data_IF_760064769009
#
_entry.id   IF_760064769009
#
_cell.length_a   1.000
_cell.length_b   1.000
_cell.length_c   1.000
_cell.angle_alpha   90.00
_cell.angle_beta   90.00
_cell.angle_gamma   90.00
#
_symmetry.space_group_name_H-M   'P 1'
#
loop_
_entity.id
_entity.type
_entity.pdbx_description
1 polymer ?
#
# COMPACT_ATOMS: atom_id res chain seq x y z
N UNK A 1 -8.66 12.31 6.85
CA UNK A 1 -7.48 11.09 6.83
C UNK A 1 -7.49 10.95 5.00
N UNK A 2 -6.65 9.72 4.65
CA UNK A 2 -6.26 10.32 3.14
C UNK A 2 -7.67 9.40 2.44
N UNK A 3 -8.32 8.96 2.92
CA UNK A 3 -9.63 8.27 1.86
C UNK A 3 -10.82 9.73 2.10
N UNK A 4 -10.90 10.17 3.04
CA UNK A 4 -11.49 11.23 2.91
C UNK A 4 -10.96 12.38 2.16
N UNK A 5 -9.81 12.49 1.90
CA UNK A 5 -8.84 13.63 1.09
C UNK A 5 -9.27 13.11 -0.08
N UNK A 6 -9.61 11.68 -0.24
CA UNK A 6 -9.50 11.18 -1.76
C UNK A 6 -10.69 11.50 -2.43
N UNK A 7 -11.84 11.13 -1.25
CA UNK A 7 -13.27 11.42 -1.58
C UNK A 7 -13.83 13.15 -1.88
N UNK A 8 -12.78 14.30 -1.72
CA UNK A 8 -13.21 15.68 -1.38
C UNK A 8 -12.57 16.24 -2.46
N UNK A 9 -11.44 15.55 -3.17
CA UNK A 9 -10.50 16.25 -4.25
C UNK A 9 -10.83 15.58 -5.43
N UNK A 10 -11.41 15.84 -6.43
CA UNK A 10 -11.45 15.54 -8.04
C UNK A 10 -10.13 15.70 -8.86
N UNK A 11 -9.13 16.10 -7.92
CA UNK A 11 -8.04 16.49 -8.58
C UNK A 11 -6.76 14.77 -8.98
N UNK A 12 -7.58 13.78 -8.52
CA UNK A 12 -6.52 12.58 -8.23
C UNK A 12 -7.69 11.38 -8.55
N UNK A 13 -6.79 10.90 -9.32
CA UNK A 13 -7.29 9.55 -9.78
C UNK A 13 -6.77 8.27 -8.73
N UNK A 14 -7.28 7.72 -7.78
CA UNK A 14 -7.21 6.53 -6.95
C UNK A 14 -7.12 5.26 -7.23
N UNK A 15 -6.15 4.25 -7.45
CA UNK A 15 -6.20 2.69 -7.79
C UNK A 15 -5.83 2.01 -6.64
N UNK A 16 -6.43 1.02 -6.58
CA UNK A 16 -6.10 -0.35 -5.60
C UNK A 16 -5.41 -1.55 -6.72
N UNK A 17 -4.63 -2.57 -6.20
CA UNK A 17 -4.77 -3.67 -6.62
C UNK A 17 -5.50 -4.90 -5.75
N UNK A 18 -5.62 -5.72 -6.61
CA UNK A 18 -6.15 -7.64 -5.88
C UNK A 18 -5.28 -7.16 -4.73
N UNK A 19 -4.40 -7.49 -4.43
CA UNK A 19 -3.04 -7.87 -4.05
C UNK A 19 -3.14 -6.99 -2.68
N UNK A 20 -3.71 -5.83 -2.45
CA UNK A 20 -3.66 -5.05 -1.85
C UNK A 20 -4.93 -5.02 -0.93
N UNK A 21 -5.54 -5.15 -1.34
CA UNK A 21 -7.22 -5.87 -0.89
C UNK A 21 -7.34 -6.92 -0.34
N UNK A 22 -6.45 -7.99 -0.71
CA UNK A 22 -6.28 -9.37 0.05
C UNK A 22 -5.45 -9.07 1.13
N UNK A 23 -4.23 -8.40 1.32
CA UNK A 23 -3.39 -7.99 2.24
C UNK A 23 -3.98 -7.70 3.52
N UNK A 24 -5.03 -6.45 2.63
CA UNK A 24 -6.04 -6.18 4.15
C UNK A 24 -7.23 -7.06 4.64
N UNK A 25 -7.56 -7.60 4.22
CA UNK A 25 -8.18 -9.32 4.62
C UNK A 25 -7.16 -10.15 5.86
N UNK A 26 -6.12 -9.93 5.18
CA UNK A 26 -5.45 -10.95 6.12
C UNK A 26 -5.15 -10.09 7.44
N UNK A 27 -4.56 -8.99 7.42
CA UNK A 27 -4.49 -7.62 8.16
C UNK A 27 -5.39 -8.17 9.44
N UNK A 28 -6.71 -7.41 8.62
CA UNK A 28 -8.00 -7.12 9.89
C UNK A 28 -7.96 -8.48 9.94
N UNK A 29 -8.24 -9.47 9.61
CA UNK A 29 -8.36 -10.94 10.17
C UNK A 29 -7.47 -11.17 11.61
N UNK A 30 -6.37 -10.90 11.28
CA UNK A 30 -5.18 -11.14 12.13
C UNK A 30 -5.23 -10.36 13.36
N UNK A 31 -5.99 -9.10 13.40
CA UNK A 31 -6.32 -8.14 14.43
C UNK A 31 -7.30 -8.70 15.15
N UNK A 32 -8.17 -8.81 14.98
CA UNK A 32 -9.96 -9.81 15.20
C UNK A 32 -9.26 -11.31 16.13
N UNK A 33 -8.45 -11.50 15.62
CA UNK A 33 -8.23 -13.53 16.09
C UNK A 33 -7.16 -12.50 17.77
N UNK A 34 -6.17 -11.74 17.50
CA UNK A 34 -5.56 -11.02 18.55
C UNK A 34 -6.35 -10.72 19.25
N UNK A 35 -7.28 -9.74 19.32
CA UNK A 35 -8.66 -9.09 20.01
C UNK A 35 -9.12 -10.36 20.97
N UNK A 36 -9.59 -11.58 19.98
CA UNK A 36 -10.54 -12.63 20.58
C UNK A 36 -9.16 -13.08 21.49
N UNK A 37 -7.97 -13.31 21.35
CA UNK A 37 -6.91 -14.24 21.79
C UNK A 37 -6.72 -13.37 23.45
N UNK A 38 -6.89 -12.08 22.99
CA UNK A 38 -6.20 -11.22 24.33
C UNK A 38 -7.51 -11.42 25.47
N UNK A 39 -8.42 -11.09 25.01
CA UNK A 39 -10.29 -11.14 25.40
C UNK A 39 -10.41 -12.64 26.23
N UNK A 40 -9.81 -13.55 25.84
CA UNK A 40 -9.77 -14.98 26.25
C UNK A 40 -8.44 -15.15 27.42
N UNK A 41 -8.02 -14.20 27.85
CA UNK A 41 -6.93 -13.93 28.62
C UNK A 41 -5.42 -14.77 28.47
N UNK A 42 -5.03 -14.78 27.24
CA UNK A 42 -4.41 -16.00 26.54
C UNK A 42 -2.70 -14.77 26.28
N UNK A 43 -1.26 -15.38 27.20
CA UNK A 43 -0.61 -14.34 27.44
C UNK A 43 0.00 -14.39 25.97
N UNK A 44 0.80 -13.50 25.65
CA UNK A 44 1.23 -13.48 24.01
C UNK A 44 2.21 -14.08 23.51
N UNK A 45 3.34 -14.72 25.11
CA UNK A 45 4.26 -15.53 24.44
C UNK A 45 3.19 -17.12 24.14
N UNK A 46 2.66 -17.09 24.46
CA UNK A 46 1.70 -18.57 23.94
C UNK A 46 0.78 -18.48 22.88
N UNK A 47 0.42 -16.81 21.77
CA UNK A 47 -0.38 -16.95 20.50
C UNK A 47 0.08 -17.73 19.75
N UNK A 48 1.78 -18.04 19.34
CA UNK A 48 1.90 -18.48 17.99
C UNK A 48 1.61 -19.80 18.45
N UNK A 49 1.38 -20.44 19.76
CA UNK A 49 1.14 -22.25 19.84
C UNK A 49 -0.22 -22.68 19.91
N UNK A 50 -1.06 -21.35 20.71
CA UNK A 50 -2.64 -21.53 20.84
C UNK A 50 -3.70 -20.88 19.44
N UNK A 51 -2.41 -20.05 18.35
CA UNK A 51 -3.38 -19.67 17.41
C UNK A 51 -4.35 -20.49 16.45
N UNK A 52 -4.16 -21.51 15.95
CA UNK A 52 -4.94 -22.55 15.83
C UNK A 52 -6.18 -22.54 16.45
N UNK A 53 -5.97 -23.55 17.61
CA UNK A 53 -7.04 -23.58 18.58
C UNK A 53 -7.46 -22.58 19.06
N UNK A 54 -7.53 -21.24 18.76
CA UNK A 54 -8.24 -20.21 19.62
C UNK A 54 -8.98 -19.51 17.84
N UNK A 55 -8.94 -19.99 16.31
CA UNK A 55 -9.33 -19.48 15.44
C UNK A 55 -10.55 -19.09 15.81
N UNK A 56 -11.38 -18.07 14.75
CA UNK A 56 -12.36 -17.41 14.75
C UNK A 56 -13.65 -19.05 14.40
N UNK A 57 -14.74 -18.62 15.15
CA UNK A 57 -15.77 -19.91 14.61
C UNK A 57 -16.34 -19.33 13.30
N UNK A 58 -16.80 -19.95 12.76
CA UNK A 58 -17.79 -19.96 11.45
C UNK A 58 -18.75 -18.84 11.65
N UNK A 59 -19.68 -18.47 12.15
CA UNK A 59 -20.15 -17.19 12.76
C UNK A 59 -19.48 -16.43 12.97
N UNK A 60 -18.39 -15.75 13.44
CA UNK A 60 -17.51 -15.01 13.74
C UNK A 60 -16.55 -14.45 12.33
N UNK A 61 -16.34 -15.46 11.80
CA UNK A 61 -15.89 -15.79 10.18
C UNK A 61 -16.76 -14.92 9.50
N UNK A 62 -18.29 -15.08 9.70
CA UNK A 62 -19.20 -14.45 9.03
C UNK A 62 -19.71 -13.13 8.73
N UNK A 63 -19.38 -13.04 9.74
CA UNK A 63 -19.61 -11.21 10.67
C UNK A 63 -18.55 -10.42 10.30
N UNK A 64 -17.32 -11.32 10.62
CA UNK A 64 -15.93 -10.55 10.07
C UNK A 64 -16.05 -10.26 8.45
N UNK A 65 -16.69 -11.32 7.91
CA UNK A 65 -16.35 -11.12 6.15
C UNK A 65 -17.31 -10.10 5.83
N UNK A 66 -18.65 -9.96 6.39
CA UNK A 66 -19.75 -8.79 5.74
C UNK A 66 -19.42 -8.00 6.17
N UNK A 67 -18.94 -7.68 7.29
CA UNK A 67 -18.19 -6.31 7.67
C UNK A 67 -17.11 -5.53 6.66
N UNK A 68 -16.28 -6.35 6.66
CA UNK A 68 -14.88 -6.00 5.78
C UNK A 68 -15.48 -5.47 4.45
N UNK A 69 -16.51 -6.61 3.85
CA UNK A 69 -16.84 -6.61 2.68
C UNK A 69 -17.80 -5.20 2.19
N UNK A 70 -18.27 -5.03 3.02
CA UNK A 70 -19.03 -4.16 3.61
C UNK A 70 -18.16 -2.49 3.20
N UNK A 71 -17.11 -2.50 4.06
CA UNK A 71 -15.97 -1.04 3.79
C UNK A 71 -15.29 -1.21 2.87
N UNK A 72 -14.73 -2.47 2.41
CA UNK A 72 -14.29 -2.56 1.02
C UNK A 72 -15.01 -2.40 -0.18
N UNK A 73 -16.12 -3.21 -0.30
CA UNK A 73 -17.37 -2.07 -0.93
C UNK A 73 -17.51 -0.94 -1.66
N UNK A 74 -17.79 -0.27 -0.23
CA UNK A 74 -17.97 1.17 -0.38
C UNK A 74 -16.14 2.26 -0.86
N UNK A 75 -15.04 1.14 -0.34
CA UNK A 75 -13.80 1.58 -1.25
C UNK A 75 -13.90 1.92 -2.62
N UNK A 76 -14.03 0.69 -3.08
CA UNK A 76 -14.37 0.74 -4.76
C UNK A 76 -15.38 1.37 -5.34
N UNK A 77 -15.98 1.86 -4.64
CA UNK A 77 -16.87 2.95 -5.43
C UNK A 77 -16.12 4.17 -6.08
N UNK A 78 -15.21 4.49 -5.25
CA UNK A 78 -14.45 5.66 -5.48
C UNK A 78 -12.82 5.27 -5.83
N UNK A 79 -12.80 4.29 -5.92
CA UNK A 79 -11.19 4.12 -6.04
C UNK A 79 -10.88 2.76 -7.24
N UNK A 80 -10.67 3.07 -8.17
CA UNK A 80 -10.01 1.87 -9.76
C UNK A 80 -9.51 0.56 -9.08
N UNK A 81 -10.11 -0.65 -9.05
CA UNK A 81 -9.01 -2.14 -8.78
C UNK A 81 -8.64 -2.40 -9.95
N UNK A 82 -7.60 -2.79 -10.10
CA UNK A 82 -6.75 -3.34 -10.84
C UNK A 82 -5.89 -4.53 -10.59
N UNK A 83 -5.88 -5.29 -11.80
CA UNK A 83 -5.29 -6.56 -11.76
C UNK A 83 -3.68 -6.42 -11.54
N UNK A 84 -2.98 -7.10 -10.67
CA UNK A 84 -1.86 -7.55 -10.38
C UNK A 84 -0.80 -7.63 -11.64
N UNK A 85 0.09 -7.35 -11.54
CA UNK A 85 0.90 -7.38 -13.12
C UNK A 85 2.50 -7.90 -12.32
N UNK A 86 2.83 -8.95 -13.09
CA UNK A 86 4.10 -9.53 -13.21
C UNK A 86 5.02 -8.93 -14.24
N UNK A 87 5.62 -8.10 -14.48
CA UNK A 87 6.77 -7.57 -15.60
C UNK A 87 8.05 -8.32 -15.78
N UNK A 88 8.74 -8.95 -16.69
CA UNK A 88 9.81 -9.50 -16.73
C UNK A 88 10.84 -8.52 -16.90
N UNK A 89 10.73 -7.10 -17.00
CA UNK A 89 11.77 -6.07 -16.70
C UNK A 89 11.67 -5.35 -15.51
N UNK A 90 10.91 -5.12 -14.95
CA UNK A 90 10.60 -4.32 -13.98
C UNK A 90 10.63 -5.20 -12.31
N UNK A 91 10.21 -6.15 -12.48
CA UNK A 91 10.23 -7.28 -11.29
C UNK A 91 11.01 -7.65 -10.65
N UNK A 92 11.96 -8.31 -11.97
CA UNK A 92 13.57 -8.81 -11.44
C UNK A 92 14.26 -7.95 -10.56
N UNK A 93 14.51 -6.64 -11.40
CA UNK A 93 14.81 -5.39 -11.35
C UNK A 93 14.76 -5.22 -9.46
N UNK A 94 13.54 -4.61 -9.22
CA UNK A 94 12.64 -4.71 -8.08
C UNK A 94 13.36 -5.44 -6.54
N UNK A 95 13.08 -6.89 -7.21
CA UNK A 95 13.30 -8.09 -6.41
C UNK A 95 15.17 -8.28 -5.87
N UNK A 96 15.81 -8.30 -7.01
CA UNK A 96 17.45 -8.62 -7.44
C UNK A 96 18.21 -7.05 -6.71
N UNK A 97 17.65 -6.28 -7.33
CA UNK A 97 18.77 -4.74 -7.44
C UNK A 97 18.40 -3.84 -6.05
N UNK A 98 17.12 -3.90 -5.84
CA UNK A 98 16.10 -3.08 -4.55
C UNK A 98 16.08 -3.86 -3.39
N UNK A 99 15.75 -5.32 -3.50
CA UNK A 99 15.83 -6.34 -2.48
C UNK A 99 14.46 -6.16 -2.15
N UNK A 100 13.62 -5.92 -2.38
CA UNK A 100 12.11 -5.74 -2.32
C UNK A 100 11.06 -7.31 -1.73
N UNK A 101 10.65 -6.96 -0.97
CA UNK A 101 9.68 -8.74 -0.98
C UNK A 101 8.85 -8.72 -1.93
N UNK A 102 8.86 -10.32 -2.18
CA UNK A 102 7.80 -10.42 -3.68
C UNK A 102 6.62 -9.75 -3.78
N UNK A 103 5.77 -9.76 -2.67
CA UNK A 103 4.17 -8.75 -2.59
C UNK A 103 4.42 -7.49 -3.01
N UNK A 104 5.59 -6.96 -2.32
CA UNK A 104 5.97 -5.49 -2.39
C UNK A 104 6.60 -5.21 -3.92
N UNK A 105 7.18 -5.59 -4.15
CA UNK A 105 7.06 -6.16 -5.86
C UNK A 105 6.41 -6.15 -6.73
N UNK A 106 5.27 -7.03 -6.60
CA UNK A 106 3.97 -6.78 -7.28
C UNK A 106 3.36 -5.78 -7.06
N UNK A 107 3.22 -4.98 -6.33
CA UNK A 107 2.45 -4.05 -5.88
C UNK A 107 3.10 -2.38 -7.01
N UNK A 108 4.37 -2.75 -6.49
CA UNK A 108 5.43 -1.96 -7.08
C UNK A 108 5.36 -1.72 -9.26
N UNK A 109 5.31 -2.81 -9.45
CA UNK A 109 5.20 -3.34 -10.43
C UNK A 109 4.06 -3.06 -11.00
N UNK A 110 2.78 -3.17 -10.49
CA UNK A 110 1.55 -2.80 -10.89
C UNK A 110 1.53 -1.54 -10.79
N UNK A 111 2.13 -1.10 -9.82
CA UNK A 111 1.62 0.92 -10.00
C UNK A 111 2.17 1.47 -11.17
N UNK A 112 4.11 1.14 -11.71
CA UNK A 112 4.42 1.42 -12.65
C UNK A 112 3.79 1.26 -13.79
N UNK A 113 3.62 -0.20 -14.30
CA UNK A 113 2.34 -0.32 -15.63
C UNK A 113 1.45 0.50 -15.91
N UNK A 114 0.74 0.64 -14.84
CA UNK A 114 -0.27 1.60 -14.28
C UNK A 114 -0.05 3.29 -14.84
N UNK A 115 1.00 3.59 -14.64
CA UNK A 115 1.59 5.04 -15.14
C UNK A 115 1.35 5.75 -14.06
N UNK A 116 1.61 5.50 -12.46
CA UNK A 116 0.77 5.66 -11.39
C UNK A 116 2.41 6.69 -11.04
N UNK A 117 2.08 7.99 -10.75
CA UNK A 117 2.91 9.06 -10.71
C UNK A 117 3.35 9.11 -8.80
N UNK A 118 2.39 8.39 -8.31
CA UNK A 118 3.07 8.52 -6.75
C UNK A 118 2.41 6.81 -6.53
N UNK A 119 3.42 6.32 -5.76
CA UNK A 119 2.77 4.76 -4.27
C UNK A 119 2.65 5.12 -3.02
N UNK A 120 1.83 5.36 -2.45
CA UNK A 120 1.39 5.96 -1.23
C UNK A 120 1.64 4.50 -0.65
N UNK A 121 2.37 4.38 0.32
CA UNK A 121 2.97 3.33 1.29
C UNK A 121 3.13 4.07 2.79
N UNK A 122 2.80 3.58 3.61
CA UNK A 122 3.07 3.01 5.45
C UNK A 122 4.36 2.80 5.11
N UNK A 123 4.97 2.21 4.61
CA UNK A 123 6.18 0.82 4.54
C UNK A 123 7.79 1.81 4.30
N UNK A 124 8.39 2.44 5.39
CA UNK A 124 9.60 3.24 5.68
C UNK A 124 10.79 2.68 4.28
N UNK A 125 10.66 1.08 4.46
CA UNK A 125 11.48 0.73 3.86
C UNK A 125 11.39 1.27 2.03
N UNK A 126 10.20 0.98 1.79
CA UNK A 126 9.97 1.29 0.22
C UNK A 126 9.64 2.81 0.26
N UNK A 127 9.87 3.51 0.69
CA UNK A 127 9.85 5.39 0.67
C UNK A 127 11.15 5.55 0.81
N UNK A 128 12.43 5.00 1.37
CA UNK A 128 13.33 5.01 1.89
C UNK A 128 14.16 5.01 0.04
N UNK A 129 13.79 4.07 -0.48
CA UNK A 129 14.20 3.93 -2.00
C UNK A 129 14.41 4.75 -2.86
N UNK A 130 13.28 5.42 -2.52
CA UNK A 130 13.34 7.56 -3.50
C UNK A 130 14.05 8.42 -2.76
N UNK A 131 14.49 8.04 -1.37
CA UNK A 131 15.43 9.38 -0.84
C UNK A 131 16.35 8.69 -0.73
N UNK A 132 16.99 7.67 -0.81
CA UNK A 132 18.79 7.35 -0.25
C UNK A 132 19.08 7.13 -1.51
N UNK A 133 20.72 7.85 -2.00
CA UNK A 133 21.34 7.16 -2.65
C UNK A 133 21.83 5.77 -2.28
N UNK A 134 21.12 4.78 -2.42
CA UNK A 134 21.26 3.54 -1.51
C UNK A 134 22.93 2.91 -1.83
N UNK A 135 23.60 3.22 -1.09
CA UNK A 135 25.40 2.70 -1.37
C UNK A 135 25.04 0.96 -1.21
N UNK A 136 25.34 0.60 -2.64
CA UNK A 136 25.45 -1.05 -2.57
C UNK A 136 26.70 -1.40 -1.47
N UNK A 137 26.59 -1.60 -0.61
CA UNK A 137 27.57 -2.11 0.67
C UNK A 137 28.35 -3.12 -0.12
N UNK A 138 28.22 -3.94 -1.15
CA UNK A 138 28.75 -5.14 -1.57
C UNK A 138 29.67 -4.39 -2.66
N UNK A 139 28.43 -3.17 -3.80
CA UNK A 139 29.53 -3.23 -4.96
C UNK A 139 30.31 -1.65 -5.06
N UNK A 140 30.11 -1.15 -3.62
CA UNK A 140 30.52 0.95 -3.81
C UNK A 140 30.08 1.43 -4.95
N UNK A 141 28.81 1.43 -5.43
CA UNK A 141 28.03 2.24 -6.35
C UNK A 141 26.62 2.49 -6.20
N UNK A 142 26.09 3.47 -6.29
CA UNK A 142 25.21 4.17 -5.81
C UNK A 142 24.15 3.96 -7.04
N UNK A 143 23.00 3.48 -6.12
CA UNK A 143 21.74 2.74 -7.13
C UNK A 143 20.94 4.54 -7.52
N UNK A 144 20.37 4.51 -8.51
CA UNK A 144 19.33 5.58 -8.45
C UNK A 144 18.31 5.58 -7.95
N UNK A 145 17.37 6.27 -7.52
CA UNK A 145 15.94 6.20 -6.87
C UNK A 145 15.05 5.91 -7.58
N UNK A 146 14.06 5.22 -6.98
CA UNK A 146 13.06 4.67 -7.83
C UNK A 146 12.38 5.49 -8.87
N UNK A 147 12.29 6.47 -8.41
CA UNK A 147 11.46 7.63 -9.38
C UNK A 147 12.32 8.31 -10.63
N UNK A 148 13.70 8.53 -10.73
CA UNK A 148 14.31 8.74 -11.29
C UNK A 148 14.42 7.15 -12.40
N UNK A 149 14.29 6.37 -12.12
CA UNK A 149 14.43 4.88 -13.05
C UNK A 149 13.35 4.73 -13.70
N UNK A 150 11.73 4.63 -12.40
CA UNK A 150 10.37 4.39 -13.19
C UNK A 150 9.39 5.55 -13.25
N UNK A 151 9.88 6.39 -12.94
CA UNK A 151 8.76 7.68 -12.90
C UNK A 151 8.01 7.35 -12.16
N UNK A 152 7.98 7.26 -10.76
CA UNK A 152 7.19 6.70 -9.60
C UNK A 152 7.66 6.95 -8.28
N UNK A 153 6.97 8.01 -7.40
CA UNK A 153 7.51 8.33 -6.48
C UNK A 153 6.63 7.84 -4.71
N UNK A 154 7.36 7.31 -4.58
CA UNK A 154 6.97 6.25 -3.28
C UNK A 154 7.19 7.28 -1.66
N UNK A 155 6.01 7.58 -1.18
CA UNK A 155 5.73 8.34 -0.32
C UNK A 155 4.80 7.88 0.92
N UNK A 156 5.09 8.86 2.31
CA UNK A 156 3.86 8.15 3.32
C UNK A 156 2.97 9.15 2.82
N UNK A 157 1.55 8.89 3.62
CA UNK A 157 -0.14 8.89 3.46
C UNK A 157 0.32 10.63 3.75
N UNK A 158 0.75 10.90 4.91
CA UNK A 158 1.40 12.05 5.67
C UNK A 158 2.19 13.45 5.20
N UNK A 159 2.97 12.73 4.06
CA UNK A 159 3.43 13.92 3.44
C UNK A 159 2.81 14.38 2.30
N UNK A 160 2.22 13.36 1.63
CA UNK A 160 1.54 13.47 0.50
C UNK A 160 0.22 14.68 0.75
N UNK A 161 -0.63 14.21 2.00
CA UNK A 161 -1.45 15.44 2.60
C UNK A 161 -1.17 16.62 2.41
N UNK A 162 0.14 16.92 2.99
CA UNK A 162 1.31 18.27 3.07
C UNK A 162 1.45 18.50 2.10
N UNK A 163 1.95 18.13 0.62
CA UNK A 163 2.23 18.60 -0.22
C UNK A 163 1.06 19.23 -1.12
N UNK A 164 0.13 18.73 -0.88
CA UNK A 164 -1.47 18.82 -1.78
C UNK A 164 -1.95 20.06 -1.14
N UNK A 165 -1.66 20.18 -0.07
CA UNK A 165 -2.47 21.82 0.73
C UNK A 165 -1.68 22.76 0.55
N UNK A 166 0.32 22.68 0.72
CA UNK A 166 0.88 23.58 -0.62
C UNK A 166 0.40 24.04 -2.12
N UNK A 167 0.10 23.26 -2.99
CA UNK A 167 -0.53 22.93 -4.22
C UNK A 167 -1.36 23.92 -3.81
N UNK A 168 -2.81 24.22 -3.40
CA UNK A 168 -3.46 24.43 -3.16
C UNK A 168 -3.29 26.01 -3.05
N UNK A 169 -2.00 26.14 -1.89
CA UNK A 169 -1.86 27.10 -1.65
C UNK A 169 -1.22 28.22 -2.27
N UNK A 170 -0.64 27.77 -3.64
CA UNK A 170 0.12 28.62 -4.99
C UNK A 170 -0.77 28.03 -6.12
N UNK A 171 -2.14 29.02 -6.42
CA UNK A 171 -2.77 28.49 -7.54
C UNK A 171 -2.26 29.80 -8.58
N UNK A 172 -1.83 28.81 -9.40
CA UNK A 172 -1.21 29.69 -11.13
C UNK A 172 -1.92 29.19 -12.20
N UNK A 173 -3.43 29.83 -12.80
CA UNK A 173 -4.55 29.28 -13.37
C UNK A 173 -4.08 28.47 -14.75
N UNK A 174 -2.76 27.89 -14.96
CA UNK A 174 -2.97 27.12 -16.05
C UNK A 174 -2.85 25.53 -16.02
N UNK A 175 -3.49 24.69 -16.77
CA UNK A 175 -3.20 22.92 -17.09
C UNK A 175 -4.06 22.22 -15.28
N UNK A 176 -4.53 22.37 -15.75
CA UNK A 176 -5.34 21.09 -14.34
C UNK A 176 -5.28 19.62 -15.15
N UNK A 177 -3.44 18.97 -15.45
CA UNK A 177 -3.76 17.69 -15.50
C UNK A 177 -4.30 16.72 -14.92
N UNK A 178 -5.10 15.57 -15.00
CA UNK A 178 -5.74 14.73 -14.14
C UNK A 178 -4.14 13.53 -13.68
N UNK A 179 -4.07 13.91 -12.60
CA UNK A 179 -2.74 12.55 -12.20
C UNK A 179 -3.38 11.51 -11.39
N UNK A 180 -2.99 9.92 -12.40
CA UNK A 180 -3.33 8.52 -11.79
C UNK A 180 -2.47 8.22 -10.56
N UNK A 181 -2.82 7.98 -9.60
CA UNK A 181 -2.20 7.62 -8.08
C UNK A 181 -2.71 5.57 -7.69
N UNK A 182 -1.71 5.53 -7.28
CA UNK A 182 -2.10 3.93 -6.61
C UNK A 182 -2.30 4.29 -4.50
N UNK A 183 -3.09 3.90 -4.12
CA UNK A 183 -3.17 3.80 -2.58
C UNK A 183 -2.32 2.24 -2.81
N UNK A 184 -1.46 1.87 -1.59
CA UNK A 184 -1.23 0.46 -1.50
C UNK A 184 -1.22 0.77 0.65
N UNK A 185 -2.10 0.57 1.45
CA UNK A 185 -2.40 0.03 2.54
C UNK A 185 -1.46 -0.91 3.04
N UNK A 186 -0.76 -0.81 3.92
CA UNK A 186 -0.12 -2.00 5.10
C UNK A 186 -0.47 -0.91 6.04
#
# INVERSE_FOLDING_TARGET
MLIEALKDENTYEAVTSTLALGEVYHVLYNEVLSLKMYRSGIPLTLWSKLRNKNDLTEDEKSIFWDTVRSYLNELKSFIAVVDDKVDDEIYPKLVLDYGLRPHDAILLTTAIKNRCEWFITNDSEIITLNKQKLKDKKRKKRKPPLSELFNITPDSPQNFLRETKEEIGRENPKATKIKKKIIANR
#
